data_IF_577058957926
#
_entry.id   IF_577058957926
#
_cell.length_a   1.000
_cell.length_b   1.000
_cell.length_c   1.000
_cell.angle_alpha   90.00
_cell.angle_beta   90.00
_cell.angle_gamma   90.00
#
_symmetry.space_group_name_H-M   'P 1'
#
loop_
_entity.id
_entity.type
_entity.pdbx_description
1 polymer ?
#
# COMPACT_ATOMS: atom_id res chain seq x y z
N UNK A 1 8.09 -5.55 25.06
CA UNK A 1 7.49 -4.16 24.17
C UNK A 1 6.97 -4.53 23.13
N UNK A 2 6.87 -5.79 22.53
CA UNK A 2 5.72 -5.66 21.39
C UNK A 2 4.39 -6.27 21.86
N UNK A 3 3.94 -6.63 23.08
CA UNK A 3 2.47 -6.98 23.51
C UNK A 3 2.06 -5.20 23.73
N UNK A 4 2.48 -4.38 24.50
CA UNK A 4 2.03 -3.26 24.73
C UNK A 4 2.05 -2.58 23.47
N UNK A 5 3.25 -2.94 22.73
CA UNK A 5 2.72 -1.96 21.51
C UNK A 5 1.57 -2.24 20.77
N UNK A 6 1.32 -3.50 20.63
CA UNK A 6 -0.25 -4.12 19.61
C UNK A 6 -0.91 -3.63 20.65
N UNK A 7 -1.20 -3.27 21.85
CA UNK A 7 -1.97 -3.10 22.74
C UNK A 7 -2.61 -2.09 22.65
N UNK A 8 -1.47 -1.08 22.43
CA UNK A 8 -2.07 0.87 22.16
C UNK A 8 -1.79 0.92 20.48
N UNK A 9 -2.02 -0.09 19.82
CA UNK A 9 -2.93 0.14 18.51
C UNK A 9 -4.21 -0.26 18.60
N UNK A 10 -4.72 -0.89 19.57
CA UNK A 10 -5.83 -1.59 19.09
C UNK A 10 -6.74 -0.11 19.98
N UNK A 11 -6.20 0.38 20.92
CA UNK A 11 -6.49 1.47 21.31
C UNK A 11 -6.54 2.38 21.20
N UNK A 12 -6.02 3.07 20.47
CA UNK A 12 -5.47 4.13 19.44
C UNK A 12 -7.05 4.82 18.31
N UNK A 13 -7.39 6.31 18.56
CA UNK A 13 -8.40 6.31 17.34
C UNK A 13 -7.04 6.26 16.11
N UNK A 14 -7.24 5.41 15.10
CA UNK A 14 -5.98 5.36 14.32
C UNK A 14 -6.28 6.48 13.10
N UNK A 15 -7.94 5.95 12.96
CA UNK A 15 -8.30 7.06 12.07
C UNK A 15 -8.26 8.64 12.25
N UNK A 16 -8.47 9.44 14.04
CA UNK A 16 -8.37 10.35 14.11
C UNK A 16 -6.59 10.93 13.91
N UNK A 17 -5.66 10.10 14.40
CA UNK A 17 -4.43 10.01 14.10
C UNK A 17 -3.90 10.30 12.85
N UNK A 18 -4.51 9.45 11.78
CA UNK A 18 -4.40 9.83 10.62
C UNK A 18 -4.54 10.93 9.75
N UNK A 19 -5.52 11.49 9.87
CA UNK A 19 -6.48 12.62 9.71
C UNK A 19 -6.03 13.62 10.08
N UNK A 20 -5.22 13.64 11.33
CA UNK A 20 -4.31 15.21 11.91
C UNK A 20 -3.31 15.07 11.52
N UNK A 21 -2.12 13.86 11.08
CA UNK A 21 -0.94 13.62 10.45
C UNK A 21 -1.21 14.26 9.13
N UNK A 22 -2.34 13.54 8.77
CA UNK A 22 -2.35 13.99 6.64
C UNK A 22 -2.65 15.63 6.98
N UNK A 23 -3.75 15.89 7.66
CA UNK A 23 -3.45 17.76 7.58
C UNK A 23 -2.19 18.34 7.81
N UNK A 24 -1.50 17.87 8.69
CA UNK A 24 0.14 18.26 9.15
C UNK A 24 0.85 17.87 7.84
N UNK A 25 0.77 16.96 7.10
CA UNK A 25 1.75 16.70 5.87
C UNK A 25 1.17 17.67 4.87
N UNK A 26 0.11 18.07 5.07
CA UNK A 26 -0.20 19.01 3.92
C UNK A 26 -0.43 20.27 3.96
N UNK A 27 0.14 20.80 4.98
CA UNK A 27 0.46 21.67 5.92
C UNK A 27 2.15 22.70 5.33
N UNK A 28 1.65 24.04 4.77
CA UNK A 28 2.67 24.61 4.17
C UNK A 28 3.89 24.83 4.71
N UNK A 29 3.26 25.29 6.02
CA UNK A 29 4.11 25.73 7.01
C UNK A 29 5.31 25.21 7.54
N UNK A 30 4.86 24.08 7.70
CA UNK A 30 5.93 22.88 8.60
C UNK A 30 6.69 22.12 7.36
N UNK A 31 6.58 21.87 6.19
CA UNK A 31 6.96 21.61 5.75
C UNK A 31 8.20 21.52 5.31
N UNK A 32 9.33 22.24 5.38
CA UNK A 32 10.64 22.05 5.65
C UNK A 32 11.38 21.74 6.66
N UNK A 33 11.25 22.08 7.89
CA UNK A 33 11.68 21.37 9.30
C UNK A 33 10.93 19.99 8.90
N UNK A 34 10.04 19.56 8.41
CA UNK A 34 9.32 17.79 8.77
C UNK A 34 10.15 16.74 8.02
N UNK A 35 10.48 17.23 6.36
CA UNK A 35 11.18 17.12 5.16
C UNK A 35 12.43 16.69 5.49
N UNK A 36 13.09 17.54 6.30
CA UNK A 36 15.03 17.23 6.86
C UNK A 36 14.82 16.94 7.92
N UNK A 37 13.91 16.41 8.66
CA UNK A 37 14.10 16.02 9.89
C UNK A 37 13.70 14.40 9.32
N UNK A 38 12.64 14.15 8.49
CA UNK A 38 12.17 12.40 8.12
C UNK A 38 13.56 12.32 7.16
N UNK A 39 14.41 13.17 5.99
CA UNK A 39 15.03 12.23 5.12
C UNK A 39 16.45 12.04 6.32
N UNK A 40 16.87 12.93 7.39
CA UNK A 40 17.49 12.83 8.06
C UNK A 40 17.42 10.82 8.94
N UNK A 41 15.93 11.29 9.53
CA UNK A 41 15.60 10.08 10.30
C UNK A 41 15.74 8.72 9.54
N UNK A 42 15.37 8.45 8.09
CA UNK A 42 14.86 7.67 7.53
C UNK A 42 16.33 7.43 6.56
N UNK A 43 16.74 8.18 6.19
CA UNK A 43 18.09 8.43 5.29
C UNK A 43 17.58 8.08 3.96
N UNK A 44 16.98 8.86 3.39
CA UNK A 44 16.12 8.61 2.49
C UNK A 44 17.42 9.35 1.31
N UNK A 45 17.18 8.78 -0.15
CA UNK A 45 18.28 8.89 -0.67
C UNK A 45 16.99 9.86 -1.63
N UNK A 46 17.80 11.15 -1.61
CA UNK A 46 17.01 12.27 -2.58
C UNK A 46 17.53 12.71 -4.14
N UNK A 47 19.02 11.83 -4.42
CA UNK A 47 19.77 11.76 -5.74
C UNK A 47 18.61 10.81 -6.88
N UNK A 48 17.72 10.33 -6.34
CA UNK A 48 17.29 9.88 -6.90
C UNK A 48 16.00 10.56 -7.26
N UNK A 49 15.37 11.41 -6.92
CA UNK A 49 14.60 12.30 -6.72
C UNK A 49 14.24 13.06 -7.85
N UNK A 50 13.56 13.34 -8.82
CA UNK A 50 13.04 14.13 -9.88
C UNK A 50 13.16 15.26 -9.52
N UNK A 51 12.73 15.75 -8.13
CA UNK A 51 12.84 17.23 -7.37
C UNK A 51 13.99 16.70 -6.34
N UNK A 52 15.23 17.46 -6.36
CA UNK A 52 16.25 16.89 -4.97
C UNK A 52 15.96 18.03 -3.95
N UNK A 53 15.61 19.10 -4.35
CA UNK A 53 15.37 20.34 -3.58
C UNK A 53 14.32 20.52 -3.00
N UNK A 54 14.63 20.56 -1.80
CA UNK A 54 13.26 20.10 -0.78
C UNK A 54 12.60 21.59 -0.34
N UNK A 55 13.29 22.91 -0.89
CA UNK A 55 12.44 23.93 -0.96
C UNK A 55 11.04 24.35 -2.23
N UNK A 56 11.37 23.06 -3.26
CA UNK A 56 10.56 22.74 -4.23
C UNK A 56 9.26 21.95 -3.98
N UNK A 57 9.29 21.46 -2.87
CA UNK A 57 8.12 20.49 -2.74
C UNK A 57 6.77 21.22 -2.09
N UNK A 58 5.70 21.30 -2.38
CA UNK A 58 4.58 22.21 -2.19
C UNK A 58 4.26 22.18 -0.51
N UNK A 59 4.48 20.52 0.21
CA UNK A 59 3.99 20.12 1.78
C UNK A 59 4.71 18.81 1.71
N UNK A 60 4.82 18.00 2.89
CA UNK A 60 5.59 17.03 3.69
C UNK A 60 4.92 15.98 2.41
N UNK A 61 3.57 15.79 2.05
CA UNK A 61 3.15 15.00 1.02
C UNK A 61 3.69 14.51 -0.05
N UNK A 62 3.50 15.73 -1.09
CA UNK A 62 4.42 15.82 -2.14
C UNK A 62 6.16 15.23 -2.12
N UNK A 63 6.75 15.50 -1.11
CA UNK A 63 7.58 14.86 -0.55
C UNK A 63 7.65 13.07 -0.65
N UNK A 64 7.02 12.86 -0.23
CA UNK A 64 6.79 11.42 0.46
C UNK A 64 6.19 10.64 -0.75
N UNK A 65 5.58 11.44 -1.71
CA UNK A 65 5.06 10.55 -2.88
C UNK A 65 5.73 11.40 -3.78
N UNK A 66 7.19 11.64 -3.71
CA UNK A 66 7.89 12.22 -5.01
C UNK A 66 8.22 11.11 -6.20
N UNK A 67 8.36 12.20 -7.29
CA UNK A 67 8.72 11.33 -8.40
C UNK A 67 10.33 10.85 -8.55
N UNK A 68 10.56 9.82 -8.77
CA UNK A 68 12.07 9.43 -9.24
C UNK A 68 12.55 9.88 -10.73
N UNK A 69 13.74 9.83 -11.00
CA UNK A 69 14.19 10.25 -12.18
C UNK A 69 13.64 9.07 -12.73
N UNK A 70 13.97 9.35 -14.53
CA UNK A 70 13.57 8.40 -15.17
C UNK A 70 14.34 6.84 -15.54
N UNK A 71 15.68 6.91 -15.32
CA UNK A 71 16.60 6.01 -14.66
C UNK A 71 16.50 5.58 -13.80
N UNK A 72 16.32 5.40 -12.58
CA UNK A 72 16.65 5.54 -11.55
C UNK A 72 15.89 4.26 -10.49
N UNK A 73 14.94 3.25 -11.51
CA UNK A 73 14.82 1.86 -11.51
C UNK A 73 15.25 1.32 -12.92
N UNK A 74 15.75 0.24 -13.03
CA UNK A 74 15.95 -0.60 -13.99
C UNK A 74 14.58 -1.78 -14.35
N UNK A 75 14.15 -1.41 -15.16
CA UNK A 75 12.91 -2.25 -15.88
C UNK A 75 13.40 -3.39 -16.58
N UNK A 76 13.15 -4.99 -16.39
CA UNK A 76 13.31 -5.99 -17.35
C UNK A 76 13.18 -6.24 -18.52
N UNK A 77 13.51 -5.47 -19.66
CA UNK A 77 13.06 -6.30 -20.88
C UNK A 77 12.86 -7.15 -21.54
N UNK A 78 12.59 -8.28 -20.14
CA UNK A 78 12.36 -9.64 -20.83
C UNK A 78 10.90 -10.26 -20.68
N UNK A 79 10.49 -10.66 -21.86
CA UNK A 79 9.45 -11.39 -22.28
C UNK A 79 8.74 -11.97 -21.03
N UNK A 80 7.53 -11.65 -20.59
CA UNK A 80 7.02 -12.22 -19.79
C UNK A 80 6.98 -11.60 -18.30
N UNK A 81 8.18 -11.20 -18.31
CA UNK A 81 8.85 -10.87 -16.67
C UNK A 81 8.17 -9.78 -16.35
N UNK A 82 7.46 -10.32 -14.85
CA UNK A 82 6.74 -9.52 -14.01
C UNK A 82 7.62 -8.87 -13.25
N UNK A 83 7.59 -7.11 -13.20
CA UNK A 83 8.99 -6.38 -12.13
C UNK A 83 7.96 -5.74 -10.79
N UNK A 84 8.86 -5.81 -10.11
CA UNK A 84 8.30 -5.48 -8.98
C UNK A 84 7.54 -3.88 -8.76
N UNK A 85 6.80 -3.75 -8.38
CA UNK A 85 5.97 -2.56 -8.53
C UNK A 85 5.84 -1.87 -7.72
N UNK A 86 7.08 -1.92 -6.45
CA UNK A 86 7.23 -1.02 -5.40
C UNK A 86 8.80 -1.57 -5.11
N UNK A 87 9.27 -0.38 -4.94
CA UNK A 87 10.00 0.06 -3.74
C UNK A 87 10.02 -0.75 -2.34
N UNK A 88 10.74 -1.55 -1.61
CA UNK A 88 10.78 -2.06 -0.74
C UNK A 88 11.32 -3.65 -0.41
N UNK A 89 10.56 -4.48 0.85
CA UNK A 89 11.31 -5.40 0.85
C UNK A 89 10.19 -6.45 0.73
N UNK A 90 10.47 -7.59 -0.05
CA UNK A 90 9.36 -8.71 0.04
C UNK A 90 9.15 -9.40 1.33
N UNK A 91 7.98 -9.31 1.80
CA UNK A 91 8.14 -9.86 3.10
C UNK A 91 7.66 -11.46 3.19
N UNK A 92 6.51 -11.50 1.80
CA UNK A 92 6.35 -13.33 1.84
C UNK A 92 6.01 -12.91 0.38
N UNK A 93 6.27 -14.48 -0.17
CA UNK A 93 6.40 -14.69 -1.72
C UNK A 93 5.92 -16.11 -1.56
N UNK A 94 4.67 -16.41 -2.19
CA UNK A 94 4.43 -17.51 -2.19
C UNK A 94 2.97 -18.34 -3.18
N UNK A 95 2.48 -19.16 -3.11
CA UNK A 95 1.48 -19.97 -3.75
C UNK A 95 0.33 -19.87 -2.82
N UNK A 96 -0.93 -19.37 -3.58
CA UNK A 96 -2.27 -19.46 -2.59
C UNK A 96 -2.75 -20.79 -3.03
N UNK A 97 -2.30 -21.34 -1.64
CA UNK A 97 -3.28 -22.39 -1.44
C UNK A 97 -4.36 -22.70 -0.46
N UNK A 98 -5.58 -23.36 -1.12
CA UNK A 98 -6.52 -23.85 -0.36
C UNK A 98 -7.17 -22.26 -0.14
N UNK A 99 -7.31 -21.29 -1.00
CA UNK A 99 -7.37 -20.49 -0.50
C UNK A 99 -6.91 -19.20 -0.07
N UNK A 100 -5.92 -19.44 0.73
CA UNK A 100 -4.85 -19.34 1.60
C UNK A 100 -3.70 -18.20 1.01
N UNK A 101 -3.49 -17.19 2.00
CA UNK A 101 -2.50 -16.48 1.52
C UNK A 101 -1.14 -16.62 2.74
N UNK A 102 -0.03 -16.65 3.17
CA UNK A 102 0.71 -16.46 4.30
C UNK A 102 0.85 -15.11 4.49
N UNK A 103 0.88 -15.03 5.47
CA UNK A 103 1.04 -13.25 6.30
C UNK A 103 2.39 -13.76 7.09
N UNK A 104 2.75 -14.10 7.81
CA UNK A 104 3.81 -13.90 8.64
C UNK A 104 3.73 -15.29 9.77
N UNK A 105 5.04 -16.18 9.64
CA UNK A 105 5.32 -17.06 10.97
C UNK A 105 4.35 -18.43 11.21
N UNK A 106 3.99 -18.70 9.95
CA UNK A 106 2.84 -19.69 9.86
C UNK A 106 1.30 -19.05 9.89
N UNK A 107 1.25 -18.05 9.85
CA UNK A 107 -0.30 -17.30 9.86
C UNK A 107 -0.75 -17.09 8.64
N UNK A 108 -1.67 -17.65 8.33
CA UNK A 108 -2.38 -17.29 6.76
C UNK A 108 -3.40 -16.64 6.88
N UNK A 109 -4.19 -15.69 6.08
CA UNK A 109 -5.32 -15.21 6.24
C UNK A 109 -6.04 -15.65 4.61
N UNK A 110 -7.19 -15.69 4.53
CA UNK A 110 -8.27 -15.87 3.36
C UNK A 110 -7.75 -14.90 2.11
N UNK A 111 -7.32 -15.28 1.11
CA UNK A 111 -7.71 -14.71 -0.30
C UNK A 111 -9.14 -13.88 -0.63
N UNK A 112 -10.31 -14.42 -0.06
CA UNK A 112 -11.70 -14.11 0.12
C UNK A 112 -11.85 -12.81 0.86
N UNK A 113 -10.99 -12.93 2.23
CA UNK A 113 -11.41 -11.99 2.94
C UNK A 113 -10.46 -10.87 2.51
N UNK A 114 -9.58 -11.07 2.11
CA UNK A 114 -8.15 -9.78 1.31
C UNK A 114 -8.65 -9.23 0.39
N UNK A 115 -10.14 -10.32 -0.86
CA UNK A 115 -10.73 -9.65 -1.21
C UNK A 115 -12.64 -8.56 -1.80
N UNK A 116 -12.03 -8.77 -0.21
CA UNK A 116 -13.43 -7.96 0.23
C UNK A 116 -14.72 -8.54 0.86
N UNK A 117 -14.63 -10.34 0.42
CA UNK A 117 -15.65 -11.55 0.62
C UNK A 117 -16.51 -11.89 -0.53
N UNK A 118 -15.51 -11.61 -1.94
CA UNK A 118 -16.32 -11.72 -3.46
C UNK A 118 -15.77 -13.29 -3.27
N UNK A 119 -15.99 -14.26 -2.69
CA UNK A 119 -15.67 -15.39 -3.51
C UNK A 119 -15.41 -15.61 -4.86
N UNK A 120 -16.33 -15.27 -5.86
CA UNK A 120 -16.17 -14.94 -7.44
C UNK A 120 -14.86 -14.61 -7.64
N UNK A 121 -14.49 -13.53 -7.47
CA UNK A 121 -13.00 -12.92 -7.58
C UNK A 121 -12.19 -13.98 -7.37
N UNK A 122 -12.21 -14.25 -5.50
CA UNK A 122 -11.14 -15.30 -4.85
C UNK A 122 -11.13 -16.51 -5.61
N UNK A 123 -12.08 -16.78 -6.21
CA UNK A 123 -11.81 -17.82 -6.93
C UNK A 123 -10.79 -17.91 -8.41
N UNK A 124 -10.63 -17.17 -9.07
CA UNK A 124 -10.33 -16.49 -9.95
C UNK A 124 -8.21 -16.52 -9.56
N UNK A 125 -7.73 -16.41 -8.33
CA UNK A 125 -6.62 -16.90 -7.42
C UNK A 125 -6.28 -17.89 -7.27
N UNK A 126 -7.40 -19.01 -7.48
CA UNK A 126 -6.94 -20.31 -6.54
C UNK A 126 -5.73 -20.99 -7.30
N UNK A 127 -5.29 -21.52 -6.74
CA UNK A 127 -3.54 -22.38 -7.26
C UNK A 127 -2.74 -20.80 -7.81
N UNK A 128 -3.55 -19.64 -7.37
CA UNK A 128 -1.94 -18.48 -8.05
C UNK A 128 -1.00 -18.48 -7.24
N UNK A 129 -0.29 -17.20 -7.48
CA UNK A 129 0.66 -16.91 -7.33
C UNK A 129 0.61 -15.76 -6.23
N UNK A 130 1.37 -14.84 -4.97
CA UNK A 130 1.08 -13.92 -4.54
C UNK A 130 2.66 -13.23 -3.61
N UNK A 131 3.14 -12.06 -3.88
CA UNK A 131 3.80 -11.71 -3.50
C UNK A 131 3.27 -10.20 -2.16
N UNK A 132 3.88 -10.07 -1.11
CA UNK A 132 4.33 -8.74 -0.04
C UNK A 132 4.65 -8.40 -0.12
N UNK A 133 5.27 -7.07 -0.51
CA UNK A 133 5.53 -5.77 -0.57
C UNK A 133 5.82 -4.84 0.51
N UNK A 134 6.81 -4.93 1.73
CA UNK A 134 6.49 -4.08 2.29
C UNK A 134 7.69 -2.35 2.33
N UNK A 135 7.20 -1.46 1.52
CA UNK A 135 7.56 -0.32 1.51
C UNK A 135 7.86 0.51 2.75
N UNK A 136 9.53 0.55 3.21
CA UNK A 136 9.77 1.20 4.28
C UNK A 136 9.74 2.51 4.38
N UNK A 137 9.98 3.59 4.91
CA UNK A 137 9.00 5.19 5.39
C UNK A 137 10.52 5.87 4.25
N UNK A 138 11.52 4.97 4.31
CA UNK A 138 12.35 5.85 3.48
C UNK A 138 12.28 5.59 1.60
N UNK A 139 11.08 4.83 1.27
CA UNK A 139 11.70 3.90 -0.04
C UNK A 139 10.96 4.66 -0.63
N UNK A 140 10.39 4.56 -1.69
CA UNK A 140 9.57 5.19 -2.97
C UNK A 140 7.96 4.49 -2.68
N UNK A 141 7.10 5.90 -2.86
CA UNK A 141 6.04 5.71 -2.26
C UNK A 141 4.98 5.63 -3.45
N UNK A 142 5.46 5.92 -4.50
CA UNK A 142 4.28 4.81 -5.64
C UNK A 142 4.08 3.72 -5.88
N UNK A 143 3.58 3.31 -6.84
CA UNK A 143 2.94 1.57 -7.09
C UNK A 143 3.10 2.06 -8.26
N UNK A 144 3.91 0.98 -9.10
CA UNK A 144 3.84 0.64 -10.88
C UNK A 144 2.95 -0.27 -11.01
N UNK A 145 2.31 -0.63 -12.34
CA UNK A 145 1.87 -1.95 -12.52
C UNK A 145 3.18 -2.97 -12.94
N UNK A 146 2.96 -3.72 -12.28
CA UNK A 146 4.33 -5.20 -12.59
C UNK A 146 4.43 -5.52 -14.16
N UNK A 147 3.13 -5.80 -14.50
CA UNK A 147 3.22 -6.13 -15.96
C UNK A 147 2.31 -5.10 -16.20
N UNK A 148 1.87 -5.07 -18.21
CA UNK A 148 0.71 -4.37 -19.14
C UNK A 148 -0.67 -5.00 -18.59
N UNK A 149 -1.78 -4.69 -18.47
CA UNK A 149 -3.08 -4.77 -18.13
C UNK A 149 -4.03 -3.75 -18.45
N UNK A 150 -5.31 -4.17 -18.47
CA UNK A 150 -6.42 -3.73 -18.49
C UNK A 150 -7.24 -3.69 -17.32
N UNK A 151 -7.52 -2.17 -16.45
CA UNK A 151 -8.12 -1.87 -15.18
C UNK A 151 -9.62 -2.37 -15.42
N UNK A 152 -9.70 -3.47 -14.29
CA UNK A 152 -11.59 -3.96 -14.91
C UNK A 152 -12.31 -3.65 -13.88
N UNK A 153 -12.25 -3.46 -12.43
CA UNK A 153 -12.69 -3.12 -11.23
C UNK A 153 -11.59 -2.25 -10.44
N UNK A 154 -11.95 -1.75 -9.52
CA UNK A 154 -11.83 -1.24 -8.54
C UNK A 154 -12.79 -1.54 -6.84
N UNK A 155 -12.44 -1.72 -5.99
CA UNK A 155 -12.60 -1.75 -4.56
C UNK A 155 -12.29 -1.11 -3.49
N UNK A 156 -12.73 -0.31 -3.29
CA UNK A 156 -12.28 0.44 -1.61
C UNK A 156 -12.91 -0.20 -0.62
N UNK A 157 -12.41 -1.24 0.33
CA UNK A 157 -12.86 -1.46 1.60
C UNK A 157 -12.28 -0.97 2.88
N UNK A 158 -13.22 -0.04 3.50
CA UNK A 158 -13.03 0.74 4.82
C UNK A 158 -12.30 -0.42 5.85
N UNK A 159 -11.38 0.02 6.85
CA UNK A 159 -10.80 -1.06 7.33
C UNK A 159 -10.18 0.12 8.41
N UNK A 160 -9.42 -0.96 9.50
CA UNK A 160 -8.26 -0.68 10.51
C UNK A 160 -7.33 -0.23 9.67
N UNK A 161 -6.41 0.58 10.52
CA UNK A 161 -5.23 1.43 10.25
C UNK A 161 -3.71 1.24 10.94
N UNK A 162 -3.86 -0.37 11.44
CA UNK A 162 -3.04 -0.89 12.20
C UNK A 162 -1.13 -0.27 11.15
N UNK A 163 -0.14 -0.54 12.27
CA UNK A 163 0.41 -0.54 11.36
C UNK A 163 1.40 -1.93 10.66
N UNK A 164 1.67 -1.87 9.74
CA UNK A 164 2.01 -2.99 8.88
C UNK A 164 4.00 -3.80 8.96
N UNK A 165 4.36 -3.05 9.82
CA UNK A 165 5.91 -3.62 10.31
C UNK A 165 5.56 -5.02 10.69
N UNK A 166 6.95 -5.70 10.60
CA UNK A 166 6.86 -7.03 10.85
C UNK A 166 6.28 -7.67 11.82
N UNK A 167 6.64 -7.25 13.53
CA UNK A 167 6.19 -7.28 15.04
C UNK A 167 4.59 -7.25 14.93
N UNK A 168 3.69 -6.37 13.68
CA UNK A 168 2.46 -6.35 14.02
C UNK A 168 2.19 -7.52 12.68
N UNK A 169 2.49 -7.75 11.77
CA UNK A 169 2.11 -8.67 11.32
C UNK A 169 2.57 -10.35 11.86
N UNK A 170 3.14 -10.47 13.09
CA UNK A 170 3.93 -11.64 13.09
C UNK A 170 2.42 -11.88 14.72
N UNK A 171 1.73 -10.48 15.03
CA UNK A 171 1.21 -10.69 16.12
C UNK A 171 -0.51 -9.97 16.25
N UNK A 172 -1.02 -9.07 14.41
CA UNK A 172 -2.41 -9.08 14.14
C UNK A 172 -2.57 -9.66 13.41
N UNK A 173 -3.65 -11.16 13.96
CA UNK A 173 -4.66 -11.79 12.82
C UNK A 173 -5.01 -10.82 12.03
N UNK A 174 -5.12 -11.90 10.31
CA UNK A 174 -5.91 -11.36 8.71
C UNK A 174 -5.43 -9.83 8.91
N UNK A 175 -4.38 -9.38 9.27
CA UNK A 175 -3.63 -7.62 9.25
C UNK A 175 -3.95 -7.05 8.47
N UNK A 176 -3.48 -7.62 7.13
CA UNK A 176 -3.99 -6.92 5.91
C UNK A 176 -5.38 -6.86 5.15
N UNK A 177 -6.08 -8.17 5.35
CA UNK A 177 -7.70 -8.18 5.18
C UNK A 177 -8.20 -7.48 6.45
N UNK A 178 -7.60 -6.79 7.35
CA UNK A 178 -8.55 -6.23 8.37
C UNK A 178 -7.83 -4.37 7.90
N UNK A 179 -6.80 -4.37 7.58
CA UNK A 179 -6.93 -2.36 7.14
C UNK A 179 -7.43 -2.13 6.09
N UNK A 180 -7.75 -0.80 5.88
CA UNK A 180 -8.24 -0.21 5.05
C UNK A 180 -7.29 -0.73 3.96
N UNK A 181 -7.98 -0.48 2.89
CA UNK A 181 -7.31 -0.97 1.22
C UNK A 181 -8.02 -0.51 0.23
N UNK A 182 -7.29 -0.43 -1.04
CA UNK A 182 -7.93 -0.53 -2.65
C UNK A 182 -7.23 -1.64 -2.99
N UNK A 183 -8.59 -2.57 -3.69
CA UNK A 183 -8.45 -3.69 -4.37
C UNK A 183 -8.24 -2.97 -6.13
N UNK A 184 -7.15 -3.24 -6.93
CA UNK A 184 -7.30 -2.98 -8.41
C UNK A 184 -7.16 -4.21 -9.34
N UNK A 185 -8.34 -4.76 -9.63
CA UNK A 185 -8.58 -5.58 -10.52
C UNK A 185 -7.97 -5.48 -12.09
N UNK A 186 -6.96 -6.56 -12.68
CA UNK A 186 -6.43 -5.69 -13.90
C UNK A 186 -6.52 -7.40 -14.74
N UNK A 187 -7.29 -7.34 -15.79
CA UNK A 187 -6.75 -8.62 -17.16
C UNK A 187 -5.38 -7.95 -17.78
N UNK A 188 -4.43 -9.38 -17.52
CA UNK A 188 -3.46 -8.96 -18.40
C UNK A 188 -3.36 -10.51 -19.44
N UNK A 189 -2.14 -10.67 -20.26
CA UNK A 189 -1.75 -11.48 -21.09
C UNK A 189 -1.46 -12.58 -20.02
N UNK A 190 -1.18 -12.68 -19.27
CA UNK A 190 -0.76 -14.21 -18.36
C UNK A 190 -2.15 -14.54 -17.49
N UNK A 191 -3.40 -13.45 -17.65
CA UNK A 191 -4.68 -13.78 -16.25
C UNK A 191 -4.80 -12.99 -15.74
N UNK A 192 -6.10 -12.86 -14.90
CA UNK A 192 -6.01 -11.63 -13.56
C UNK A 192 -5.29 -11.89 -12.65
N UNK A 193 -5.02 -10.22 -12.94
CA UNK A 193 -4.08 -9.97 -11.76
C UNK A 193 -4.49 -8.89 -10.70
N UNK A 194 -4.32 -8.90 -9.23
CA UNK A 194 -4.94 -8.19 -8.41
C UNK A 194 -3.32 -7.39 -7.56
N UNK A 195 -3.48 -5.56 -7.92
CA UNK A 195 -2.83 -5.07 -7.23
C UNK A 195 -3.79 -4.15 -5.90
N UNK A 196 -3.09 -5.20 -4.60
CA UNK A 196 -3.94 -4.55 -3.42
C UNK A 196 -2.87 -3.38 -2.36
N UNK A 197 -3.43 -2.47 -2.48
CA UNK A 197 -2.75 -1.60 -1.94
C UNK A 197 -3.50 -1.58 -0.53
N UNK A 198 -2.35 -1.54 0.65
CA UNK A 198 -2.79 -1.24 2.00
C UNK A 198 -2.58 -0.56 2.94
N UNK A 199 -3.72 0.47 3.32
CA UNK A 199 -3.32 1.76 4.68
C UNK A 199 -2.44 0.97 5.73
N UNK A 200 -2.21 1.52 6.13
CA UNK A 200 -1.24 1.59 7.56
C UNK A 200 -1.62 3.20 8.54
N UNK A 201 -1.20 3.03 9.60
CA UNK A 201 -0.81 3.91 10.46
C UNK A 201 -0.24 5.03 10.22
N UNK A 202 -1.05 6.43 10.18
CA UNK A 202 -0.28 7.77 8.79
C UNK A 202 0.00 7.59 7.69
N UNK A 203 -0.21 6.25 7.29
CA UNK A 203 0.33 6.56 5.46
C UNK A 203 -1.27 5.54 5.35
N UNK A 204 -2.27 6.85 5.52
CA UNK A 204 -3.58 6.11 4.80
C UNK A 204 -3.55 7.18 3.44
N UNK A 205 -4.95 7.14 2.45
CA UNK A 205 -5.08 7.87 1.78
C UNK A 205 -4.28 7.35 0.57
N UNK A 206 -4.89 7.22 -0.60
CA UNK A 206 -4.68 6.20 -1.29
C UNK A 206 -5.09 7.10 -2.73
N UNK A 207 -3.95 7.36 -3.67
CA UNK A 207 -4.32 8.00 -4.72
C UNK A 207 -4.10 7.40 -6.30
N UNK A 208 -5.09 7.43 -6.84
CA UNK A 208 -4.65 6.89 -8.34
C UNK A 208 -4.75 7.77 -9.41
N UNK A 209 -3.78 6.84 -10.48
CA UNK A 209 -4.14 7.90 -11.53
C UNK A 209 -4.93 8.24 -12.51
N UNK A 210 -5.96 6.94 -12.45
CA UNK A 210 -7.29 7.47 -12.98
C UNK A 210 -8.19 7.80 -12.06
N UNK A 211 -8.74 8.38 -11.31
CA UNK A 211 -9.31 8.79 -10.34
C UNK A 211 -9.10 9.61 -9.43
N UNK A 212 -7.87 10.00 -8.94
CA UNK A 212 -7.33 10.70 -7.71
C UNK A 212 -7.26 10.19 -6.61
N UNK A 213 -7.54 10.58 -5.52
CA UNK A 213 -7.60 10.48 -3.77
C UNK A 213 -8.75 9.49 -4.03
N UNK A 214 -8.57 8.31 -3.35
CA UNK A 214 -9.80 6.90 -3.50
C UNK A 214 -9.74 7.28 -1.58
N UNK A 215 -10.83 7.79 -0.87
CA UNK A 215 -11.05 7.77 0.31
C UNK A 215 -12.57 7.54 0.57
N UNK A 216 -13.30 7.28 1.72
CA UNK A 216 -14.39 7.00 2.48
C UNK A 216 -14.91 8.40 2.03
N UNK A 217 -16.45 8.54 1.56
CA UNK A 217 -17.26 8.87 1.58
C UNK A 217 -17.59 9.67 3.10
N UNK A 218 -17.53 11.17 3.45
CA UNK A 218 -17.64 11.32 4.96
C UNK A 218 -18.76 10.70 5.36
N UNK A 219 -18.62 9.92 6.46
CA UNK A 219 -19.55 9.56 7.34
C UNK A 219 -20.39 7.92 7.19
N UNK A 220 -19.44 7.23 6.01
CA UNK A 220 -19.99 6.29 5.65
C UNK A 220 -18.56 5.41 5.43
N UNK A 221 -18.56 4.00 6.08
CA UNK A 221 -17.61 2.66 6.42
C UNK A 221 -18.30 1.85 5.18
N UNK A 222 -18.45 1.99 4.21
CA UNK A 222 -19.34 0.82 2.85
C UNK A 222 -18.38 1.01 1.94
N UNK A 223 -18.26 -0.13 1.61
CA UNK A 223 -16.94 -0.84 0.70
C UNK A 223 -17.76 0.08 -0.91
N UNK A 224 -16.68 0.32 -1.66
CA UNK A 224 -17.37 0.67 -2.80
C UNK A 224 -16.42 0.25 -3.78
N UNK A 225 -17.08 0.23 -4.73
CA UNK A 225 -17.06 -0.53 -6.40
C UNK A 225 -17.14 0.29 -7.40
N UNK A 226 -16.31 0.34 -8.49
CA UNK A 226 -16.22 1.07 -9.81
C UNK A 226 -15.71 0.03 -10.92
N UNK A 227 -16.43 -0.26 -11.59
CA UNK A 227 -16.30 -0.86 -12.76
C UNK A 227 -15.68 -0.02 -13.81
N UNK A 228 -14.46 -0.91 -14.82
CA UNK A 228 -14.18 0.07 -15.74
C UNK A 228 -13.99 -0.28 -17.16
N UNK A 229 -14.37 -1.77 -17.07
CA UNK A 229 -15.35 -2.97 -18.41
C UNK A 229 -16.62 -1.99 -18.74
#
# INVERSE_FOLDING_TARGET
>A
MSRLFIIFQYLLPQHLLSRLVGKLAQSHFLRKPLIRIFIKRYKVNMREARIQDIEKFENFNAFFTRELLPDARAISDSSGAIVCPADGAISQLGNIADGQLLQAKGRHYSCETLLAGDTQMATLFNEGKFATIYPSPKDYHRVHMPIAGTLMKTIYVPGDLFSVNQTTADSVPDLFARNERLICLFETEIGPMAVILVGAMIVAGIDTVWAGEVCPKQGKREIQETDYA
#
